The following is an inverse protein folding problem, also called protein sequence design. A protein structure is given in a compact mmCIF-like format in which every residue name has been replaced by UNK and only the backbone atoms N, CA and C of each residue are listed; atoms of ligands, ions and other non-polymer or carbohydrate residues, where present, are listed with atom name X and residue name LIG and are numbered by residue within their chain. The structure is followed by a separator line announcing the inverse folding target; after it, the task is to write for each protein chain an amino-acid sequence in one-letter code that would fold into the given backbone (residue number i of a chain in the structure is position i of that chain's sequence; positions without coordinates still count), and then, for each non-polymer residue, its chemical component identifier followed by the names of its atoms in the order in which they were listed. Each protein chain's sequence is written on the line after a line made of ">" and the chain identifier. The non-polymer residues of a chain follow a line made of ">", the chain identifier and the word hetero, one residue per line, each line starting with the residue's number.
data_IF_814929255944
#
_entry.id   IF_814929255944
#
_cell.length_a   1.000
_cell.length_b   1.000
_cell.length_c   1.000
_cell.angle_alpha   90.00
_cell.angle_beta   90.00
_cell.angle_gamma   90.00
#
_symmetry.space_group_name_H-M   'P 1'
#
loop_
_entity.id
_entity.type
_entity.pdbx_description
1 polymer ?
#
# COMPACT_ATOMS: atom_id res chain seq x y z
N UNK A 1 -3.49 27.14 3.18
CA UNK A 1 -3.04 25.26 2.92
C UNK A 1 -1.89 25.08 3.44
N UNK A 2 -1.83 24.19 4.45
CA UNK A 2 -0.33 23.65 4.65
C UNK A 2 0.06 22.70 3.50
N UNK A 3 1.24 22.29 3.02
CA UNK A 3 1.99 21.66 2.03
C UNK A 3 1.04 20.32 2.04
N UNK A 4 0.90 19.72 3.34
CA UNK A 4 0.43 18.32 3.92
C UNK A 4 -0.68 18.01 3.49
N UNK A 5 -1.83 18.96 3.21
CA UNK A 5 -3.27 18.75 2.86
C UNK A 5 -3.80 17.90 1.73
N UNK A 6 -3.17 16.89 1.59
CA UNK A 6 -3.54 16.37 0.10
C UNK A 6 -5.26 15.53 0.01
N UNK A 7 -5.49 15.60 -1.06
CA UNK A 7 -6.72 15.15 -1.50
C UNK A 7 -6.82 13.56 -0.84
N UNK A 8 -8.12 13.53 -0.16
CA UNK A 8 -8.51 11.96 0.39
C UNK A 8 -9.61 11.45 0.01
N UNK A 9 -9.82 10.55 -0.35
CA UNK A 9 -11.03 9.36 -1.15
C UNK A 9 -11.03 8.62 -0.41
N UNK A 10 -12.27 8.16 0.48
CA UNK A 10 -13.48 6.87 0.66
C UNK A 10 -14.25 6.40 0.06
N UNK A 11 -14.14 5.45 -0.72
CA UNK A 11 -14.70 4.71 -1.68
C UNK A 11 -16.17 3.90 -0.96
N UNK A 12 -17.21 4.38 -1.04
CA UNK A 12 -18.69 4.35 -0.63
C UNK A 12 -19.91 3.31 -1.04
N UNK A 13 -20.55 3.00 -0.79
CA UNK A 13 -21.86 2.00 -1.52
C UNK A 13 -23.13 2.71 -0.60
N UNK A 14 -23.89 3.53 -1.30
CA UNK A 14 -25.24 3.03 -0.24
C UNK A 14 -26.25 1.90 -0.09
N UNK A 15 -26.22 2.15 1.54
CA UNK A 15 -26.61 1.05 1.94
C UNK A 15 -27.76 0.53 1.92
N UNK A 16 -28.43 1.84 2.63
CA UNK A 16 -30.14 1.61 2.00
C UNK A 16 -30.64 2.88 1.55
N UNK A 17 -31.61 2.89 1.11
CA UNK A 17 -32.75 3.91 0.38
C UNK A 17 -32.03 5.66 1.00
N UNK A 18 -32.11 6.22 -0.33
CA UNK A 18 -32.16 7.74 0.71
C UNK A 18 -33.31 8.27 1.40
N UNK A 19 -33.05 9.13 2.46
CA UNK A 19 -34.09 9.75 3.11
C UNK A 19 -34.40 10.77 2.24
N UNK A 20 -35.49 11.74 2.19
CA UNK A 20 -35.92 12.95 1.54
C UNK A 20 -36.97 13.22 3.26
N UNK A 21 -36.45 14.78 3.34
CA UNK A 21 -37.09 15.16 4.54
C UNK A 21 -37.11 16.43 4.24
N UNK A 22 -38.34 16.81 3.41
CA UNK A 22 -38.78 18.25 3.33
C UNK A 22 -39.45 18.84 4.48
N UNK A 23 -38.39 19.49 5.70
CA UNK A 23 -38.99 20.22 6.30
C UNK A 23 -39.98 21.37 5.64
N UNK A 24 -40.14 22.23 4.20
CA UNK A 24 -41.04 23.29 4.02
C UNK A 24 -41.18 22.31 2.60
N UNK A 25 -42.45 22.74 2.20
CA UNK A 25 -42.92 22.70 0.80
C UNK A 25 -41.99 22.31 -0.84
N UNK A 26 -41.37 21.93 -1.04
CA UNK A 26 -40.61 21.45 -2.05
C UNK A 26 -40.80 22.05 -3.62
N UNK A 27 -42.06 22.27 -4.05
CA UNK A 27 -42.38 22.80 -4.67
C UNK A 27 -42.17 24.44 -4.67
N UNK A 28 -42.23 24.92 -3.81
CA UNK A 28 -42.27 26.81 -3.69
C UNK A 28 -40.84 26.70 -3.36
N UNK A 29 -39.90 25.63 -2.83
CA UNK A 29 -38.70 26.60 -2.58
C UNK A 29 -37.35 25.84 -2.81
N UNK A 30 -37.95 25.38 -4.04
CA UNK A 30 -37.15 24.51 -5.12
C UNK A 30 -35.57 23.85 -4.27
N UNK A 31 -35.51 23.56 -2.97
CA UNK A 31 -34.57 23.42 -2.35
C UNK A 31 -34.88 21.85 -1.70
N UNK A 32 -34.46 21.00 -1.21
CA UNK A 32 -34.91 20.03 -0.24
C UNK A 32 -33.22 18.91 0.33
N UNK A 33 -33.82 18.69 1.93
CA UNK A 33 -32.87 17.59 2.32
C UNK A 33 -32.57 16.26 1.96
N UNK A 34 -31.67 16.12 1.42
CA UNK A 34 -31.38 14.60 1.14
C UNK A 34 -30.67 13.61 1.88
N UNK A 35 -30.86 13.03 2.93
CA UNK A 35 -29.82 12.43 3.82
C UNK A 35 -29.27 10.91 2.61
N UNK A 36 -28.51 10.97 2.48
CA UNK A 36 -27.59 9.85 2.03
C UNK A 36 -27.16 9.21 2.77
N UNK A 37 -27.45 7.66 2.87
CA UNK A 37 -27.35 6.60 4.25
C UNK A 37 -25.98 6.02 3.15
N UNK A 38 -24.33 5.78 3.58
CA UNK A 38 -23.59 5.32 3.29
C UNK A 38 -22.62 4.42 3.97
N UNK A 39 -22.08 3.40 3.32
CA UNK A 39 -20.94 2.87 4.26
C UNK A 39 -20.01 2.33 3.22
N UNK A 40 -18.67 2.53 3.68
CA UNK A 40 -17.53 2.01 3.84
C UNK A 40 -17.21 0.75 3.53
N UNK A 41 -16.94 0.27 2.68
CA UNK A 41 -16.50 -1.36 2.72
C UNK A 41 -15.06 -1.56 3.82
N UNK A 42 -14.00 -0.35 3.22
CA UNK A 42 -12.91 -0.26 4.00
C UNK A 42 -13.09 1.51 4.69
N UNK A 43 -13.19 1.19 5.77
CA UNK A 43 -13.12 2.65 6.66
C UNK A 43 -12.04 3.63 6.85
N UNK A 44 -10.79 3.48 6.20
CA UNK A 44 -9.59 3.79 5.87
C UNK A 44 -9.66 5.39 4.69
N UNK A 45 -9.34 6.42 4.50
CA UNK A 45 -9.20 7.01 3.86
C UNK A 45 -8.23 6.61 3.07
N UNK A 46 -7.94 6.85 1.49
CA UNK A 46 -6.89 6.59 1.31
C UNK A 46 -6.40 7.90 0.07
N UNK A 47 -5.28 7.93 0.04
CA UNK A 47 -4.40 8.81 -0.96
C UNK A 47 -4.27 8.24 -2.28
N UNK A 48 -4.44 8.99 -3.11
CA UNK A 48 -3.86 7.92 -4.46
C UNK A 48 -2.42 7.67 -4.63
N UNK A 49 -2.16 6.13 -4.46
CA UNK A 49 -0.79 5.21 -3.91
C UNK A 49 -0.18 6.11 -4.38
N UNK A 50 1.14 6.36 -3.36
CA UNK A 50 2.64 7.45 -4.08
C UNK A 50 3.13 6.00 -4.35
N UNK A 51 3.69 5.92 -5.40
CA UNK A 51 4.28 5.07 -5.42
C UNK A 51 5.63 5.39 -5.39
N UNK A 52 6.39 4.82 -4.73
CA UNK A 52 7.85 5.30 -4.42
C UNK A 52 8.53 5.21 -5.40
N UNK A 53 9.17 6.31 -6.13
CA UNK A 53 9.83 6.94 -6.87
C UNK A 53 11.20 5.81 -7.15
N UNK A 54 11.08 5.04 -7.89
CA UNK A 54 12.75 4.05 -7.91
C UNK A 54 13.13 3.17 -7.38
N UNK A 55 12.70 1.67 -7.86
CA UNK A 55 13.95 0.96 -8.56
C UNK A 55 13.47 0.23 -10.08
N UNK A 56 15.21 -0.08 -10.36
CA UNK A 56 14.54 -0.30 -12.10
C UNK A 56 13.17 -0.19 -12.80
N UNK A 57 13.62 1.28 -13.50
CA UNK A 57 12.68 0.87 -14.95
C UNK A 57 13.18 0.29 -16.14
N UNK A 58 14.71 -0.04 -16.04
CA UNK A 58 15.59 -0.34 -16.71
C UNK A 58 15.70 -2.11 -16.33
N UNK A 59 15.07 -2.86 -17.48
CA UNK A 59 15.51 -4.58 -17.10
C UNK A 59 16.81 -4.70 -16.96
N UNK A 60 17.93 -4.45 -16.45
CA UNK A 60 19.55 -5.07 -16.20
C UNK A 60 19.90 -4.92 -14.84
N UNK A 61 19.79 -6.71 -14.71
CA UNK A 61 20.10 -6.99 -13.26
C UNK A 61 21.05 -6.02 -12.42
N UNK A 62 21.11 -5.63 -11.17
CA UNK A 62 21.68 -4.55 -10.54
C UNK A 62 21.59 -4.87 -8.93
N UNK A 63 22.39 -4.08 -8.12
CA UNK A 63 22.13 -3.28 -6.83
C UNK A 63 21.48 -1.90 -6.90
N UNK A 64 20.37 -1.80 -5.85
CA UNK A 64 20.21 -0.30 -5.84
C UNK A 64 19.36 -0.42 -4.56
N UNK A 65 18.44 0.53 -4.50
CA UNK A 65 18.06 1.17 -3.25
C UNK A 65 16.51 1.63 -3.41
N UNK A 66 15.45 1.49 -2.50
CA UNK A 66 14.12 1.81 -2.63
C UNK A 66 14.08 2.63 -1.65
N UNK A 67 13.58 4.17 -1.33
CA UNK A 67 13.21 4.77 -0.04
C UNK A 67 11.82 4.36 -0.04
N UNK A 68 11.49 4.24 1.31
CA UNK A 68 10.25 3.62 1.88
C UNK A 68 9.79 5.00 2.68
N UNK A 69 8.64 5.24 3.02
CA UNK A 69 8.14 6.44 4.09
C UNK A 69 6.78 5.94 4.50
N UNK A 70 6.01 6.07 5.27
CA UNK A 70 5.28 5.99 5.77
C UNK A 70 4.51 6.97 6.67
N UNK A 71 4.26 8.78 5.95
CA UNK A 71 3.38 8.93 6.90
C UNK A 71 2.07 9.15 7.29
N UNK A 72 1.55 7.92 7.66
CA UNK A 72 0.25 8.06 7.72
C UNK A 72 -0.07 7.08 9.16
N UNK A 73 -1.05 6.96 10.17
CA UNK A 73 -1.49 6.76 11.19
C UNK A 73 -1.80 4.87 10.90
N UNK A 74 -1.51 4.36 9.70
CA UNK A 74 -2.23 2.77 9.56
C UNK A 74 -0.72 2.51 9.67
N UNK A 75 -0.60 1.17 9.84
CA UNK A 75 0.26 -0.03 9.40
C UNK A 75 0.32 0.29 7.90
N UNK A 76 1.32 0.46 6.95
CA UNK A 76 0.96 -0.05 5.50
C UNK A 76 2.01 -1.07 5.22
N UNK A 77 0.49 -1.74 4.74
CA UNK A 77 0.78 -2.88 3.69
C UNK A 77 1.10 -2.67 2.24
N UNK A 78 2.90 -2.43 2.24
CA UNK A 78 3.61 -2.10 0.66
C UNK A 78 3.02 -3.12 0.27
N UNK A 79 3.57 -3.20 -1.24
CA UNK A 79 3.66 -4.22 -2.22
C UNK A 79 4.37 -4.17 -3.30
N UNK A 80 5.26 -4.87 -4.16
CA UNK A 80 6.12 -5.14 -4.83
C UNK A 80 5.27 -5.61 -6.11
N UNK A 81 5.72 -4.97 -7.27
CA UNK A 81 5.43 -5.25 -8.20
C UNK A 81 6.67 -5.65 -9.20
N UNK A 82 6.92 -7.14 -9.56
CA UNK A 82 8.09 -7.83 -10.17
C UNK A 82 7.76 -8.25 -11.81
N UNK A 83 8.97 -7.97 -12.64
CA UNK A 83 8.93 -8.72 -13.77
C UNK A 83 9.42 -10.04 -13.87
N UNK A 84 9.61 -10.36 -14.93
CA UNK A 84 10.47 -12.13 -14.95
C UNK A 84 12.17 -11.86 -14.53
N UNK A 85 12.01 -12.45 -13.81
CA UNK A 85 13.74 -12.29 -13.03
C UNK A 85 13.90 -12.78 -11.72
N UNK A 86 14.97 -12.82 -11.38
CA UNK A 86 14.91 -13.20 -9.87
C UNK A 86 15.71 -11.80 -8.85
N UNK A 87 14.55 -11.84 -7.85
CA UNK A 87 14.84 -10.89 -6.74
C UNK A 87 15.37 -11.15 -5.26
N UNK A 88 15.94 -10.02 -4.84
CA UNK A 88 16.58 -10.35 -3.04
C UNK A 88 15.69 -8.95 -2.50
N UNK A 89 14.61 -9.56 -2.19
CA UNK A 89 13.61 -8.21 -1.45
C UNK A 89 14.07 -7.86 -0.19
N UNK A 90 14.23 -6.82 0.29
CA UNK A 90 13.76 -6.60 2.04
C UNK A 90 12.43 -6.73 2.70
N UNK A 91 12.47 -7.45 3.61
CA UNK A 91 11.79 -7.79 4.93
C UNK A 91 11.81 -7.50 6.14
N UNK A 92 12.31 -6.12 6.54
CA UNK A 92 12.89 -5.70 8.08
C UNK A 92 12.27 -5.73 8.88
N UNK A 93 12.12 -6.20 10.03
CA UNK A 93 11.36 -5.72 11.03
C UNK A 93 11.78 -4.47 11.23
N UNK A 94 10.83 -3.24 11.87
CA UNK A 94 10.58 -2.03 12.17
C UNK A 94 10.80 -1.64 13.96
N UNK A 95 11.10 -1.20 14.53
CA UNK A 95 11.90 -0.64 15.79
C UNK A 95 11.80 0.82 16.03
N UNK A 96 11.72 1.13 17.24
CA UNK A 96 11.72 2.79 17.36
C UNK A 96 10.46 3.11 17.69
N UNK A 97 10.18 4.94 18.10
CA UNK A 97 8.65 4.84 18.42
C UNK A 97 8.63 5.86 17.17
N UNK A 98 7.29 6.41 17.06
CA UNK A 98 6.40 6.82 15.74
C UNK A 98 7.54 8.00 15.46
N UNK A 99 7.45 8.41 14.19
CA UNK A 99 8.34 9.35 13.96
C UNK A 99 10.21 8.99 14.06
N UNK A 100 10.43 7.67 14.35
CA UNK A 100 12.03 7.52 14.58
C UNK A 100 11.79 6.20 14.49
N UNK A 101 11.09 5.51 13.64
CA UNK A 101 11.07 3.95 13.23
C UNK A 101 12.23 3.97 12.35
N UNK A 102 13.06 2.66 12.86
CA UNK A 102 14.20 2.61 11.85
C UNK A 102 14.21 0.72 11.56
N UNK A 103 15.08 0.44 10.69
CA UNK A 103 15.09 -1.44 11.01
C UNK A 103 16.18 -1.19 12.22
N UNK A 104 16.17 -2.29 12.58
CA UNK A 104 16.09 -3.14 13.35
C UNK A 104 15.57 -4.44 14.40
N UNK A 105 16.29 -4.81 15.68
CA UNK A 105 15.33 -5.85 16.29
C UNK A 105 16.01 -7.03 15.75
N UNK A 106 15.29 -8.02 15.72
CA UNK A 106 16.08 -9.88 15.89
C UNK A 106 16.52 -10.13 14.39
N UNK A 107 15.02 -9.39 13.33
CA UNK A 107 15.35 -9.35 12.17
C UNK A 107 15.48 -7.95 11.50
N UNK A 108 16.45 -7.25 12.08
CA UNK A 108 16.52 -5.52 11.68
C UNK A 108 17.17 -5.45 9.70
N UNK A 109 17.48 -6.62 9.53
CA UNK A 109 18.52 -7.06 8.73
C UNK A 109 17.70 -8.18 7.49
N UNK A 110 16.89 -8.75 7.77
CA UNK A 110 15.82 -10.10 6.92
C UNK A 110 15.69 -9.41 5.36
N UNK A 111 16.00 -10.15 4.82
CA UNK A 111 15.73 -10.12 3.25
C UNK A 111 15.23 -11.40 2.82
N UNK A 112 14.82 -11.25 1.94
CA UNK A 112 13.58 -12.74 1.23
C UNK A 112 14.59 -12.53 -0.11
N UNK A 113 15.92 -13.66 -0.33
CA UNK A 113 15.88 -14.22 -1.49
C UNK A 113 15.67 -14.81 -2.53
N UNK A 114 16.02 -15.11 -3.51
CA UNK A 114 15.97 -16.04 -4.29
C UNK A 114 14.60 -15.86 -4.65
N UNK A 115 13.43 -15.01 -4.61
CA UNK A 115 12.48 -15.12 -5.34
C UNK A 115 12.36 -15.04 -6.95
N UNK A 116 12.40 -16.36 -7.71
CA UNK A 116 12.35 -16.75 -9.12
C UNK A 116 10.91 -16.29 -9.76
N UNK A 117 11.03 -15.29 -10.53
CA UNK A 117 9.56 -15.16 -11.59
C UNK A 117 10.23 -15.64 -13.11
N UNK A 118 9.74 -16.16 -13.13
CA UNK A 118 9.71 -17.26 -14.66
C UNK A 118 8.78 -16.87 -15.50
N UNK A 119 9.32 -16.83 -17.21
CA UNK A 119 8.33 -15.92 -17.98
C UNK A 119 7.16 -16.58 -18.11
N UNK A 120 6.45 -18.07 -17.12
CA UNK A 120 5.59 -18.52 -17.56
C UNK A 120 4.89 -18.06 -16.71
N UNK A 121 4.91 -17.08 -15.20
CA UNK A 121 4.05 -16.46 -14.41
C UNK A 121 4.24 -15.14 -15.07
N UNK A 122 4.84 -14.50 -16.01
CA UNK A 122 4.33 -13.47 -16.71
C UNK A 122 4.58 -12.22 -15.76
N UNK A 123 5.18 -11.92 -14.76
CA UNK A 123 5.39 -11.70 -13.99
C UNK A 123 5.17 -11.76 -12.27
N UNK A 124 5.50 -11.33 -11.16
CA UNK A 124 4.97 -11.21 -10.20
C UNK A 124 4.53 -9.77 -9.25
N UNK A 125 3.47 -10.13 -8.56
CA UNK A 125 2.95 -9.11 -7.63
C UNK A 125 2.96 -9.75 -5.87
N UNK A 126 3.63 -9.24 -4.87
CA UNK A 126 4.30 -9.60 -3.50
C UNK A 126 3.12 -8.21 -2.73
N UNK A 127 1.83 -9.03 -2.12
CA UNK A 127 1.40 -8.29 -1.02
C UNK A 127 1.32 -8.70 -0.22
N UNK A 128 1.12 -7.60 1.07
CA UNK A 128 1.69 -7.55 2.03
C UNK A 128 0.21 -7.62 2.85
N UNK A 129 -1.05 -7.06 2.05
CA UNK A 129 -2.43 -7.24 2.79
C UNK A 129 -3.00 -8.45 3.08
N UNK A 130 -3.33 -9.04 4.18
CA UNK A 130 -4.11 -10.15 4.64
C UNK A 130 -5.11 -10.69 3.47
N UNK A 131 -5.91 -9.62 3.17
CA UNK A 131 -7.48 -9.68 2.05
C UNK A 131 -6.79 -10.29 1.01
N UNK A 132 -5.42 -10.38 0.51
CA UNK A 132 -5.02 -10.69 -0.30
C UNK A 132 -4.08 -12.25 -0.77
N UNK A 133 -3.93 -13.13 -1.47
CA UNK A 133 -2.81 -13.31 -1.61
C UNK A 133 -1.45 -12.96 -1.89
N UNK A 134 -0.31 -13.64 -1.18
CA UNK A 134 1.02 -12.99 -0.51
C UNK A 134 1.42 -12.79 -2.28
N UNK A 135 1.59 -13.91 -2.63
CA UNK A 135 2.50 -14.06 -4.28
C UNK A 135 1.41 -14.27 -5.35
N UNK A 136 1.35 -13.62 -6.28
CA UNK A 136 0.33 -13.72 -7.04
C UNK A 136 1.29 -13.61 -8.39
N UNK A 137 1.19 -14.09 -9.66
CA UNK A 137 1.40 -13.97 -10.76
C UNK A 137 1.06 -12.57 -12.06
N UNK A 138 1.34 -12.61 -13.21
CA UNK A 138 0.52 -11.64 -13.86
C UNK A 138 -0.69 -11.82 -13.88
N UNK A 139 -0.97 -13.67 -14.22
CA UNK A 139 -2.46 -13.82 -14.29
C UNK A 139 -3.34 -14.36 -13.03
N UNK A 140 -2.83 -13.57 -11.72
CA UNK A 140 -3.76 -13.06 -10.20
C UNK A 140 -3.60 -14.96 -10.21
N UNK A 141 -2.59 -15.45 -10.27
CA UNK A 141 -2.86 -17.31 -9.67
C UNK A 141 -1.69 -16.93 -8.42
N UNK A 142 -1.96 -17.75 -7.96
CA UNK A 142 -1.15 -18.20 -6.32
C UNK A 142 0.15 -18.87 -6.88
N UNK A 143 1.11 -18.18 -6.50
CA UNK A 143 2.71 -19.03 -6.94
C UNK A 143 3.62 -19.24 -5.58
N UNK A 144 3.32 -18.94 -4.05
CA UNK A 144 3.64 -19.10 -3.23
C UNK A 144 4.30 -20.69 -3.04
N UNK A 145 3.14 -22.06 -3.25
CA UNK A 145 3.98 -22.67 -3.33
C UNK A 145 5.35 -22.94 -4.33
N UNK A 146 5.68 -22.43 -5.55
CA UNK A 146 6.45 -22.25 -6.37
C UNK A 146 7.63 -22.01 -5.61
N UNK A 147 7.68 -20.58 -5.16
CA UNK A 147 8.49 -20.02 -4.30
C UNK A 147 8.85 -20.14 -3.28
N UNK A 148 8.86 -21.90 -2.79
CA UNK A 148 8.81 -22.39 -1.79
C UNK A 148 8.99 -21.91 -0.39
N UNK A 149 7.37 -21.54 -0.23
CA UNK A 149 7.71 -20.74 0.56
C UNK A 149 7.88 -20.00 1.34
N UNK A 150 8.41 -18.75 0.92
CA UNK A 150 8.73 -17.59 1.34
C UNK A 150 7.98 -16.42 1.51
N UNK A 151 8.05 -15.92 2.86
CA UNK A 151 6.62 -15.28 2.95
C UNK A 151 7.89 -13.75 3.89
N UNK A 152 6.52 -12.98 3.61
CA UNK A 152 6.65 -11.60 4.01
C UNK A 152 5.88 -11.49 5.29
N UNK A 153 6.41 -10.89 6.72
CA UNK A 153 6.24 -10.69 7.66
C UNK A 153 6.11 -9.18 8.21
N UNK A 154 6.94 -8.10 7.60
CA UNK A 154 6.81 -6.70 8.41
C UNK A 154 6.20 -5.98 7.53
N UNK A 155 4.84 -5.87 7.82
CA UNK A 155 4.24 -4.23 7.32
C UNK A 155 4.89 -3.01 7.78
N UNK A 156 5.00 -2.03 7.17
CA UNK A 156 5.71 -0.26 7.27
C UNK A 156 5.21 0.09 8.63
N UNK A 157 5.54 0.32 9.77
CA UNK A 157 4.89 0.99 10.66
C UNK A 157 4.31 2.09 10.36
N UNK A 158 3.48 3.16 11.01
CA UNK A 158 2.81 4.24 11.26
C UNK A 158 3.68 5.29 11.23
N UNK A 159 4.12 6.29 10.65
CA UNK A 159 4.85 7.46 10.68
C UNK A 159 6.25 7.21 10.63
N UNK A 160 6.38 5.81 9.49
CA UNK A 160 7.79 5.79 9.55
C UNK A 160 8.73 6.82 8.49
N UNK A 161 10.12 7.73 8.56
CA UNK A 161 10.39 8.03 8.17
C UNK A 161 11.03 7.78 7.01
N UNK A 162 11.84 8.78 6.17
CA UNK A 162 12.25 8.10 4.90
C UNK A 162 13.30 7.34 5.16
N UNK A 163 13.14 6.22 5.38
CA UNK A 163 14.71 5.07 4.80
C UNK A 163 14.85 4.11 3.66
N UNK A 164 16.20 4.18 3.60
CA UNK A 164 16.31 3.59 2.19
C UNK A 164 17.01 1.75 2.49
N UNK A 165 16.16 1.05 1.23
CA UNK A 165 16.11 -0.62 1.53
C UNK A 165 17.03 -1.06 0.43
N UNK A 166 17.95 -1.47 0.45
CA UNK A 166 18.43 -2.25 -0.56
C UNK A 166 17.93 -3.41 -1.14
N UNK A 167 17.81 -3.23 -2.75
CA UNK A 167 17.24 -3.97 -3.33
C UNK A 167 18.39 -4.75 -4.65
N UNK A 168 17.77 -6.36 -4.53
CA UNK A 168 18.70 -6.93 -5.78
C UNK A 168 18.19 -7.38 -6.63
N UNK A 169 17.94 -7.56 -8.19
CA UNK A 169 17.21 -8.47 -8.37
C UNK A 169 17.60 -7.94 -10.03
N UNK A 170 17.21 -8.98 -11.36
CA UNK A 170 17.49 -9.29 -12.70
C UNK A 170 16.66 -8.15 -13.44
N UNK A 171 15.50 -7.78 -13.29
CA UNK A 171 14.42 -7.39 -13.39
C UNK A 171 14.07 -5.69 -13.19
N UNK A 172 12.68 -5.40 -13.24
CA UNK A 172 12.28 -4.24 -12.47
C UNK A 172 11.50 -4.91 -11.58
N UNK A 173 11.46 -3.99 -10.23
CA UNK A 173 10.90 -4.30 -8.89
C UNK A 173 10.51 -2.54 -8.47
N UNK A 174 9.26 -2.48 -8.40
CA UNK A 174 8.73 -1.70 -8.57
C UNK A 174 8.06 -1.48 -6.79
N UNK A 175 8.31 -1.15 -5.91
CA UNK A 175 7.12 -1.19 -4.61
C UNK A 175 6.64 0.18 -4.76
N UNK A 176 4.74 -0.39 -4.36
CA UNK A 176 3.76 0.23 -4.30
C UNK A 176 3.68 0.72 -2.85
N UNK A 177 3.07 2.11 -2.11
CA UNK A 177 2.74 2.49 -0.82
C UNK A 177 1.34 2.62 -0.78
N UNK A 178 0.62 2.36 -0.59
CA UNK A 178 -0.83 2.26 -0.28
C UNK A 178 -1.11 3.34 1.09
N UNK A 179 -1.19 4.57 0.94
CA UNK A 179 -1.34 5.54 1.85
C UNK A 179 -2.88 5.42 2.33
N UNK A 180 -2.72 4.70 3.86
CA UNK A 180 -4.80 4.68 4.46
C UNK A 180 -4.61 5.47 5.71
N UNK A 181 -5.30 6.32 5.63
CA UNK A 181 -5.60 7.07 6.73
C UNK A 181 -6.87 6.76 7.65
N UNK A 182 -6.98 7.16 9.32
CA UNK A 182 -8.07 7.07 9.89
C UNK A 182 -9.17 8.40 9.74
N UNK A 183 -8.45 9.54 9.29
CA UNK A 183 -9.55 10.75 9.41
C UNK A 183 -9.40 11.12 7.86
N UNK A 184 -10.13 11.66 6.82
CA UNK A 184 -9.71 13.10 6.12
C UNK A 184 -9.25 14.11 5.54
N UNK A 185 -8.39 14.36 7.36
CA UNK A 185 -7.95 15.72 7.78
C UNK A 185 -7.13 15.78 9.12
N UNK A 186 -5.95 16.11 8.62
CA UNK A 186 -4.87 17.34 10.42
C UNK A 186 -4.39 16.09 10.66
N UNK A 187 -3.64 14.92 10.14
CA UNK A 187 -2.84 13.88 10.63
C UNK A 187 -1.34 13.88 10.67
N UNK A 188 -0.75 14.82 9.75
CA UNK A 188 0.74 14.92 9.12
C UNK A 188 1.21 15.68 9.76
N UNK A 189 1.73 14.85 11.16
CA UNK A 189 3.24 15.49 12.12
C UNK A 189 3.81 14.58 12.12
#
# INVERSE_FOLDING_TARGET
>A
ESDMSGTRQLDVLMYDVPEFHPAIDPHKNQHGLLILKLRGGNPFWYETAATASGWHEDSVAGDGTVTVTNPTDRIMHHKWILTVGTYTLPDHQWVGAPGARTPGGAFGSRTIADIEVTSANGGAVVDLDRENLMFRDGNDTNILAQLAGKIFAFPIPPYTPATDLAVTGDGMARLVMPRRWSRPWGMAE
#
